data_IF_133514431459
#
_entry.id   IF_133514431459
#
_cell.length_a   1.000
_cell.length_b   1.000
_cell.length_c   1.000
_cell.angle_alpha   90.00
_cell.angle_beta   90.00
_cell.angle_gamma   90.00
#
_symmetry.space_group_name_H-M   'P 1'
#
loop_
_entity.id
_entity.type
_entity.pdbx_description
1 polymer ?
#
# COMPACT_ATOMS: atom_id res chain seq x y z
N UNK A 1 -6.74 -11.57 17.59
CA UNK A 1 -6.11 -10.30 16.62
C UNK A 1 -6.81 -9.10 16.01
N UNK A 2 -7.67 -9.38 15.01
CA UNK A 2 -8.53 -8.60 13.92
C UNK A 2 -9.18 -7.60 14.82
N UNK A 3 -10.36 -8.32 15.82
CA UNK A 3 -10.93 -7.31 16.63
C UNK A 3 -9.93 -6.38 17.45
N UNK A 4 -9.00 -6.95 17.93
CA UNK A 4 -7.76 -5.40 18.51
C UNK A 4 -7.66 -4.53 17.63
N UNK A 5 -7.25 -5.41 16.55
CA UNK A 5 -6.23 -3.95 15.22
C UNK A 5 -8.04 -3.28 14.58
N UNK A 6 -8.99 -3.69 14.63
CA UNK A 6 -10.89 -3.38 14.39
C UNK A 6 -10.89 -2.14 15.34
N UNK A 7 -10.75 -2.29 16.77
CA UNK A 7 -11.29 -1.31 17.74
C UNK A 7 -10.13 -0.23 17.74
N UNK A 8 -8.89 -0.65 17.79
CA UNK A 8 -7.98 0.17 17.87
C UNK A 8 -8.08 1.65 16.43
N UNK A 9 -8.93 1.18 15.36
CA UNK A 9 -8.97 1.84 14.06
C UNK A 9 -9.81 2.49 14.18
N UNK A 10 -11.30 2.05 15.06
CA UNK A 10 -12.43 2.74 15.37
C UNK A 10 -12.22 3.65 16.20
N UNK A 11 -11.75 3.43 17.59
CA UNK A 11 -11.25 4.58 18.51
C UNK A 11 -10.82 5.76 17.99
N UNK A 12 -9.68 5.07 17.35
CA UNK A 12 -8.86 6.66 16.83
C UNK A 12 -9.75 7.17 15.20
N UNK A 13 -10.17 6.72 14.60
CA UNK A 13 -11.03 7.36 14.01
C UNK A 13 -12.27 8.42 14.91
N UNK A 14 -12.68 8.34 15.71
CA UNK A 14 -13.41 8.69 16.42
C UNK A 14 -12.90 9.66 17.21
N UNK A 15 -11.77 9.31 17.76
CA UNK A 15 -10.96 10.54 18.46
C UNK A 15 -10.67 11.72 17.57
N UNK A 16 -10.38 11.23 16.56
CA UNK A 16 -10.37 12.48 15.79
C UNK A 16 -10.84 13.04 14.40
N UNK A 17 -12.06 12.92 14.81
CA UNK A 17 -13.21 13.12 14.22
C UNK A 17 -12.93 13.00 12.60
N UNK A 18 -12.71 11.54 11.84
CA UNK A 18 -12.73 11.29 10.61
C UNK A 18 -13.37 10.61 10.27
N UNK A 19 -14.31 10.40 10.71
CA UNK A 19 -15.98 9.45 10.02
C UNK A 19 -16.52 10.83 9.83
N UNK A 20 -16.43 10.73 8.32
CA UNK A 20 -17.09 11.42 7.21
C UNK A 20 -18.46 10.94 6.86
N UNK A 21 -20.04 11.10 6.66
CA UNK A 21 -20.76 10.43 5.99
C UNK A 21 -20.93 11.23 4.84
N UNK A 22 -20.43 10.22 3.85
CA UNK A 22 -20.02 10.66 2.31
C UNK A 22 -21.98 10.14 1.57
N UNK A 23 -22.27 10.74 0.62
CA UNK A 23 -23.50 10.33 -0.12
C UNK A 23 -22.79 9.08 -1.20
N UNK A 24 -21.55 10.15 -1.78
CA UNK A 24 -20.95 9.20 -2.69
C UNK A 24 -19.04 8.55 -2.19
N UNK A 25 -18.45 7.42 -2.28
CA UNK A 25 -17.12 7.46 -2.07
C UNK A 25 -16.42 8.10 -3.22
N UNK A 26 -15.06 8.42 -2.49
CA UNK A 26 -13.97 9.13 -3.18
C UNK A 26 -13.51 8.32 -4.61
N UNK A 27 -13.69 9.27 -5.40
CA UNK A 27 -12.87 8.47 -6.87
C UNK A 27 -11.78 7.77 -6.47
N UNK A 28 -10.88 8.32 -5.61
CA UNK A 28 -9.38 7.80 -5.84
C UNK A 28 -9.62 6.50 -4.69
N UNK A 29 -10.09 6.75 -3.87
CA UNK A 29 -10.57 5.58 -2.81
C UNK A 29 -10.94 4.42 -3.72
N UNK A 30 -12.06 4.77 -4.21
CA UNK A 30 -13.17 3.63 -5.02
C UNK A 30 -12.27 2.81 -6.43
N UNK A 31 -10.67 4.12 -7.03
CA UNK A 31 -9.39 3.45 -7.06
C UNK A 31 -8.95 2.62 -6.85
N UNK A 32 -8.44 2.51 -5.82
CA UNK A 32 -7.69 1.77 -4.93
C UNK A 32 -8.10 0.69 -4.85
N UNK A 33 -9.68 0.27 -4.59
CA UNK A 33 -10.00 -1.49 -4.49
C UNK A 33 -10.36 -1.91 -5.31
N UNK A 34 -10.00 -2.92 -5.76
CA UNK A 34 -10.26 -4.34 -6.44
C UNK A 34 -11.03 -5.25 -5.97
N UNK A 35 -12.04 -5.89 -7.25
CA UNK A 35 -13.28 -6.06 -6.78
C UNK A 35 -13.26 -7.80 -7.71
N UNK A 36 -13.62 -8.88 -6.70
CA UNK A 36 -13.44 -9.98 -7.26
C UNK A 36 -14.72 -10.57 -6.56
N UNK A 37 -15.33 -10.60 -7.52
CA UNK A 37 -16.80 -11.26 -7.76
C UNK A 37 -17.35 -12.65 -7.12
N UNK A 38 -16.44 -13.75 -7.21
CA UNK A 38 -16.57 -15.06 -7.29
C UNK A 38 -16.64 -15.59 -5.91
N UNK A 39 -15.85 -14.62 -5.01
CA UNK A 39 -15.41 -14.73 -3.67
C UNK A 39 -15.87 -13.73 -2.67
N UNK A 40 -17.07 -12.84 -3.63
CA UNK A 40 -17.47 -11.40 -2.82
C UNK A 40 -16.14 -10.66 -2.01
N UNK A 41 -14.87 -10.60 -2.93
CA UNK A 41 -13.71 -9.95 -2.24
C UNK A 41 -13.75 -8.19 -2.68
N UNK A 42 -13.00 -7.44 -1.87
CA UNK A 42 -12.59 -6.49 -1.97
C UNK A 42 -11.08 -6.26 -1.07
N UNK A 43 -10.08 -6.11 -2.08
CA UNK A 43 -8.58 -5.93 -1.81
C UNK A 43 -8.39 -4.56 -1.89
N UNK A 44 -8.51 -3.61 -0.74
CA UNK A 44 -7.43 -2.32 -1.05
C UNK A 44 -6.36 -2.79 -0.94
N UNK A 45 -5.80 -2.07 -2.65
CA UNK A 45 -4.24 -1.79 -2.80
C UNK A 45 -3.50 -0.82 -1.67
N UNK A 46 -2.39 -1.50 -1.13
CA UNK A 46 -1.58 -0.70 -0.86
C UNK A 46 0.26 -0.44 -0.96
N UNK A 47 0.77 0.29 -1.65
CA UNK A 47 1.90 -0.52 -2.46
C UNK A 47 3.09 -0.45 -1.11
N UNK A 48 4.17 -1.44 -1.42
CA UNK A 48 4.95 -2.11 -0.64
C UNK A 48 4.41 -2.59 0.84
N UNK A 49 3.25 -3.60 0.84
CA UNK A 49 2.97 -4.06 2.15
C UNK A 49 2.23 -5.39 1.11
N UNK A 50 3.14 -5.70 0.21
CA UNK A 50 2.72 -7.37 -0.85
C UNK A 50 1.72 -6.95 -1.85
N UNK A 51 1.00 -6.16 -2.27
CA UNK A 51 -0.07 -5.68 -3.29
C UNK A 51 0.33 -6.56 -4.03
N UNK A 52 1.50 -6.72 -5.13
CA UNK A 52 1.53 -7.60 -6.28
C UNK A 52 0.73 -9.10 -6.09
N UNK A 53 1.37 -9.53 -4.86
CA UNK A 53 1.06 -11.15 -4.76
C UNK A 53 -0.36 -11.10 -4.52
N UNK A 54 -1.25 -9.70 -3.65
CA UNK A 54 -2.46 -9.83 -3.69
C UNK A 54 -3.52 -9.72 -4.52
N UNK A 55 -2.77 -9.01 -6.01
CA UNK A 55 -3.63 -8.95 -7.09
C UNK A 55 -2.93 -10.13 -8.18
N UNK A 56 -2.35 -10.84 -7.95
CA UNK A 56 -1.89 -12.29 -8.28
C UNK A 56 -3.04 -13.31 -7.60
N UNK A 57 -3.22 -13.47 -6.65
CA UNK A 57 -4.73 -13.65 -5.98
C UNK A 57 -5.75 -13.59 -6.21
N UNK A 58 -6.05 -12.28 -6.19
CA UNK A 58 -7.08 -12.22 -7.16
C UNK A 58 -7.49 -12.53 -8.18
N UNK A 59 -6.04 -12.33 -9.32
CA UNK A 59 -6.44 -13.16 -10.73
C UNK A 59 -6.41 -14.15 -11.00
N UNK A 60 -5.79 -15.27 -10.00
CA UNK A 60 -5.93 -16.57 -9.98
C UNK A 60 -7.48 -16.96 -9.47
N UNK A 61 -7.85 -16.18 -8.35
CA UNK A 61 -9.79 -16.29 -8.08
C UNK A 61 -10.56 -16.46 -9.55
N UNK A 62 -10.39 -15.50 -10.29
CA UNK A 62 -11.26 -14.98 -11.20
C UNK A 62 -11.08 -16.04 -12.56
N UNK A 63 -9.68 -16.44 -12.76
CA UNK A 63 -9.67 -17.19 -13.76
C UNK A 63 -9.67 -18.34 -13.91
N UNK A 64 -10.03 -19.32 -12.62
CA UNK A 64 -9.94 -20.47 -12.31
C UNK A 64 -9.25 -21.65 -12.75
N UNK A 65 -7.89 -21.01 -12.86
CA UNK A 65 -6.54 -21.19 -13.73
C UNK A 65 -5.94 -22.47 -12.64
N UNK A 66 -5.63 -23.53 -13.29
CA UNK A 66 -5.03 -24.08 -12.23
C UNK A 66 -3.28 -24.16 -12.41
N UNK A 67 -3.31 -22.52 -12.78
CA UNK A 67 -2.21 -21.78 -12.82
C UNK A 67 -1.27 -22.10 -11.64
N UNK A 68 -0.07 -21.63 -11.37
CA UNK A 68 0.84 -21.27 -9.98
C UNK A 68 0.81 -19.80 -9.90
N UNK A 69 0.73 -19.23 -8.92
CA UNK A 69 1.02 -17.70 -8.49
C UNK A 69 2.35 -17.21 -8.93
N UNK A 70 3.30 -17.92 -9.50
CA UNK A 70 4.67 -17.74 -9.82
C UNK A 70 4.84 -17.66 -11.14
N UNK A 71 3.93 -18.23 -11.95
CA UNK A 71 3.79 -18.25 -13.57
C UNK A 71 3.25 -16.57 -13.62
N UNK A 72 2.87 -15.81 -12.72
CA UNK A 72 2.37 -14.24 -13.45
C UNK A 72 3.44 -13.24 -13.07
N UNK A 73 3.65 -12.96 -14.08
CA UNK A 73 4.62 -11.99 -14.05
C UNK A 73 4.42 -10.57 -13.59
N UNK A 74 5.29 -10.22 -12.68
CA UNK A 74 5.32 -9.51 -12.13
C UNK A 74 4.33 -7.98 -12.48
N UNK A 75 4.97 -7.21 -13.95
CA UNK A 75 4.66 -6.34 -14.93
C UNK A 75 3.24 -6.06 -15.13
N UNK A 76 2.84 -8.00 -15.58
CA UNK A 76 1.68 -7.73 -16.30
C UNK A 76 0.14 -7.72 -15.30
N UNK A 77 0.39 -7.85 -14.12
CA UNK A 77 -0.49 -7.91 -12.85
C UNK A 77 -0.65 -6.71 -12.81
N UNK A 78 0.16 -5.91 -13.06
CA UNK A 78 -0.10 -4.33 -12.76
C UNK A 78 -0.67 -3.84 -14.02
N UNK A 79 -0.67 -4.21 -15.44
CA UNK A 79 -1.33 -3.44 -15.88
C UNK A 79 -2.77 -4.76 -16.75
N UNK A 80 -2.89 -5.39 -16.13
CA UNK A 80 -3.88 -5.95 -16.89
C UNK A 80 -5.44 -5.85 -16.04
N UNK A 81 -6.63 -6.14 -17.72
CA UNK A 81 -7.33 -5.09 -17.29
C UNK A 81 -8.37 -6.47 -16.81
N UNK A 82 -8.16 -7.31 -16.19
CA UNK A 82 -8.69 -8.70 -15.76
C UNK A 82 -9.24 -8.37 -14.53
N UNK A 83 -8.51 -8.13 -13.56
CA UNK A 83 -8.39 -7.41 -12.49
C UNK A 83 -9.48 -5.79 -12.40
N UNK A 84 -10.87 -5.82 -11.85
CA UNK A 84 -11.51 -4.52 -12.00
C UNK A 84 -11.61 -3.95 -10.71
N UNK A 85 -11.08 -2.26 -10.93
CA UNK A 85 -11.34 -1.64 -9.37
C UNK A 85 -12.42 -0.96 -9.27
N UNK A 86 -13.23 -1.15 -8.10
CA UNK A 86 -14.24 -0.59 -7.85
C UNK A 86 -15.03 0.85 -8.47
N UNK A 87 -13.98 1.86 -9.16
CA UNK A 87 -14.18 2.84 -9.59
C UNK A 87 -14.63 2.60 -10.70
N UNK A 88 -14.84 1.39 -11.03
CA UNK A 88 -14.99 1.11 -12.92
C UNK A 88 -16.78 0.59 -12.71
N UNK A 89 -17.44 0.50 -11.58
CA UNK A 89 -18.88 0.50 -11.33
C UNK A 89 -19.42 1.44 -11.14
N UNK A 90 -20.52 2.09 -11.13
CA UNK A 90 -21.61 2.99 -10.89
C UNK A 90 -21.86 2.99 -9.62
N UNK A 91 -22.16 3.93 -8.80
CA UNK A 91 -21.76 4.53 -7.42
C UNK A 91 -23.01 4.07 -7.01
N UNK A 92 -24.50 3.31 -7.43
CA UNK A 92 -25.19 2.32 -6.72
C UNK A 92 -24.56 0.89 -6.55
N UNK A 93 -23.33 0.10 -7.88
CA UNK A 93 -23.00 -0.70 -7.71
C UNK A 93 -21.96 -0.99 -6.58
N UNK A 94 -21.10 0.07 -6.33
CA UNK A 94 -20.16 0.53 -5.56
C UNK A 94 -20.65 0.47 -4.07
N UNK A 95 -21.65 0.77 -3.92
CA UNK A 95 -22.14 1.10 -2.26
C UNK A 95 -22.64 -0.63 -2.35
N UNK A 96 -23.80 -1.51 -3.27
CA UNK A 96 -23.76 -2.48 -3.05
C UNK A 96 -22.51 -3.61 -2.49
N UNK A 97 -21.09 -3.42 -3.63
CA UNK A 97 -20.08 -4.43 -2.96
C UNK A 97 -20.07 -4.37 -1.91
N UNK A 98 -19.34 -2.87 -1.38
CA UNK A 98 -19.42 -2.58 0.12
C UNK A 98 -19.73 -3.13 1.01
N UNK A 99 -21.06 -2.88 0.69
CA UNK A 99 -22.03 -3.77 1.85
C UNK A 99 -21.96 -5.19 2.00
N UNK A 100 -21.60 -5.62 0.97
CA UNK A 100 -21.94 -7.34 0.84
C UNK A 100 -20.65 -8.59 0.94
N UNK A 101 -19.45 -7.76 0.72
CA UNK A 101 -18.06 -8.02 -0.04
C UNK A 101 -17.31 -7.99 1.14
N UNK A 102 -16.61 -9.29 1.33
CA UNK A 102 -15.36 -8.79 2.42
C UNK A 102 -14.54 -8.19 1.86
N UNK A 103 -14.06 -6.93 2.86
CA UNK A 103 -13.12 -5.66 2.20
C UNK A 103 -11.64 -5.91 3.35
N UNK A 104 -10.69 -5.83 2.46
CA UNK A 104 -9.97 -6.53 3.24
C UNK A 104 -8.42 -5.58 3.18
N UNK A 105 -7.89 -5.16 3.64
CA UNK A 105 -6.66 -4.31 3.57
C UNK A 105 -5.26 -4.64 4.53
N UNK A 106 -3.83 -4.52 4.06
CA UNK A 106 -2.65 -4.59 4.56
C UNK A 106 -2.48 -3.54 4.73
N UNK A 107 -1.27 -3.43 6.09
CA UNK A 107 -0.54 -2.12 6.60
C UNK A 107 0.67 -2.86 6.81
N UNK A 108 1.79 -1.58 6.77
CA UNK A 108 3.00 -2.14 7.46
C UNK A 108 4.10 -0.58 8.27
N UNK A 109 4.16 -1.04 8.78
CA UNK A 109 5.14 0.18 9.60
C UNK A 109 5.55 1.45 8.50
N UNK A 110 5.29 2.72 8.56
CA UNK A 110 4.84 3.34 7.96
C UNK A 110 6.44 3.98 7.09
N UNK A 111 7.38 3.87 7.94
CA UNK A 111 8.76 4.03 7.60
C UNK A 111 9.71 3.09 6.73
N UNK A 112 9.23 2.32 7.21
CA UNK A 112 9.83 1.05 6.52
C UNK A 112 8.97 0.75 4.63
N UNK A 113 7.67 1.04 5.12
CA UNK A 113 7.24 1.34 4.03
C UNK A 113 7.78 2.31 3.05
N UNK A 114 8.01 3.28 3.54
CA UNK A 114 8.86 4.85 2.87
C UNK A 114 9.52 4.06 2.06
N UNK A 115 10.92 3.48 3.21
CA UNK A 115 12.29 2.81 3.28
C UNK A 115 11.83 2.04 1.77
N UNK A 116 10.58 0.70 1.64
CA UNK A 116 10.84 0.02 0.78
C UNK A 116 10.00 0.59 -0.81
N UNK A 117 9.44 1.91 -0.79
CA UNK A 117 8.83 2.63 -1.96
C UNK A 117 10.34 3.14 -2.89
N UNK A 118 11.09 4.14 -1.80
CA UNK A 118 12.58 4.74 -2.16
C UNK A 118 13.68 3.44 -2.73
N UNK A 119 13.67 2.20 -2.27
CA UNK A 119 14.47 1.11 -2.50
C UNK A 119 14.06 1.21 -4.00
N UNK A 120 12.65 0.67 -4.36
CA UNK A 120 11.94 -0.22 -5.45
C UNK A 120 12.18 0.54 -5.92
N UNK A 121 11.64 2.32 -5.81
CA UNK A 121 11.81 3.25 -7.30
C UNK A 121 12.58 4.02 -7.70
N UNK A 122 13.57 4.03 -6.85
CA UNK A 122 14.54 5.36 -6.98
C UNK A 122 16.01 4.54 -7.15
N UNK A 123 16.26 3.28 -6.81
CA UNK A 123 17.37 2.82 -6.57
C UNK A 123 17.46 1.47 -7.70
N UNK A 124 16.14 0.74 -8.37
CA UNK A 124 16.23 0.42 -9.70
C UNK A 124 15.62 1.41 -10.83
N UNK A 125 16.10 0.82 -11.89
CA UNK A 125 15.60 1.36 -13.59
C UNK A 125 13.99 0.86 -13.57
N UNK A 126 13.17 1.88 -12.91
CA UNK A 126 11.56 1.77 -13.29
C UNK A 126 11.63 2.95 -14.34
N UNK A 127 11.52 2.76 -15.26
CA UNK A 127 11.78 4.22 -16.56
C UNK A 127 11.00 5.37 -15.64
N UNK A 128 9.74 5.63 -15.15
CA UNK A 128 9.16 6.90 -14.76
C UNK A 128 9.51 7.16 -13.48
N UNK A 129 9.98 6.33 -12.55
CA UNK A 129 10.75 6.83 -11.35
C UNK A 129 12.14 7.55 -11.61
N UNK A 130 12.66 6.38 -12.42
CA UNK A 130 14.37 6.60 -12.33
C UNK A 130 14.34 7.70 -13.22
N UNK A 131 14.07 8.42 -13.96
CA UNK A 131 13.99 9.26 -14.94
C UNK A 131 13.23 10.87 -13.84
N UNK A 132 12.22 10.79 -14.97
CA UNK A 132 10.66 11.55 -14.47
C UNK A 132 10.80 12.40 -13.14
N UNK A 133 10.85 11.15 -11.87
CA UNK A 133 10.68 11.68 -10.67
C UNK A 133 11.72 12.28 -10.34
N UNK A 134 13.16 10.98 -10.12
CA UNK A 134 14.27 11.67 -10.04
C UNK A 134 14.80 13.10 -10.41
N UNK A 135 14.53 13.18 -11.87
CA UNK A 135 15.17 14.21 -12.38
C UNK A 135 14.19 15.96 -11.61
N UNK A 136 12.45 15.47 -11.48
CA UNK A 136 12.29 16.44 -10.80
C UNK A 136 12.61 16.86 -9.24
N UNK A 137 13.18 15.69 -8.45
CA UNK A 137 14.13 15.64 -7.46
C UNK A 137 15.51 16.59 -7.14
N UNK A 138 16.21 15.89 -8.49
CA UNK A 138 17.21 17.05 -8.74
C UNK A 138 17.22 17.73 -9.10
N UNK A 139 16.07 18.48 -9.69
CA UNK A 139 16.34 19.95 -10.42
C UNK A 139 15.86 20.84 -9.17
N UNK A 140 14.84 20.68 -8.05
CA UNK A 140 14.37 21.06 -6.68
C UNK A 140 15.89 20.73 -5.54
N UNK A 141 16.78 19.74 -5.90
CA UNK A 141 17.40 20.18 -4.43
C UNK A 141 19.10 20.03 -4.89
N UNK A 142 19.54 20.14 -6.20
CA UNK A 142 20.87 19.96 -6.55
C UNK A 142 21.27 20.99 -7.58
N UNK A 143 22.26 21.62 -7.43
CA UNK A 143 23.13 22.62 -8.41
C UNK A 143 23.15 22.30 -9.47
N UNK A 144 23.51 20.73 -9.85
CA UNK A 144 24.23 20.36 -10.84
C UNK A 144 22.76 19.04 -11.49
N UNK A 145 22.09 19.65 -11.98
CA UNK A 145 20.80 18.79 -12.54
C UNK A 145 21.29 17.35 -13.09
N UNK A 146 22.75 17.39 -13.65
CA UNK A 146 22.91 16.28 -14.96
C UNK A 146 23.74 15.03 -13.74
N UNK A 147 24.01 15.42 -12.82
CA UNK A 147 25.18 14.46 -11.87
C UNK A 147 24.54 13.07 -12.36
N UNK A 148 24.99 11.80 -12.59
CA UNK A 148 24.66 10.69 -12.54
C UNK A 148 24.55 9.87 -11.90
N UNK A 149 24.65 10.39 -10.82
CA UNK A 149 24.30 10.17 -8.98
C UNK A 149 23.27 9.95 -8.93
N UNK A 150 22.47 8.26 -8.55
CA UNK A 150 21.15 8.43 -8.28
C UNK A 150 20.61 9.67 -7.13
N UNK A 151 19.34 9.87 -7.44
CA UNK A 151 18.95 10.81 -6.12
C UNK A 151 19.14 10.20 -4.61
N UNK A 152 19.45 10.87 -3.56
CA UNK A 152 19.77 10.35 -2.12
C UNK A 152 18.79 10.08 -1.61
N UNK A 153 18.33 8.97 -0.22
CA UNK A 153 16.99 9.40 0.22
C UNK A 153 17.14 10.59 0.97
N UNK A 154 17.91 11.15 1.32
CA UNK A 154 17.67 12.67 1.93
C UNK A 154 16.95 13.56 0.85
N UNK A 155 17.53 13.16 -0.30
CA UNK A 155 16.88 14.28 -1.03
C UNK A 155 15.37 13.31 -1.74
N UNK A 156 15.25 12.23 -1.26
CA UNK A 156 13.57 11.70 -1.58
C UNK A 156 12.70 12.48 -0.56
N UNK A 157 13.26 12.36 0.65
CA UNK A 157 12.90 12.66 1.85
C UNK A 157 12.26 14.24 1.58
N UNK A 158 13.40 14.98 1.42
CA UNK A 158 12.72 16.33 1.25
C UNK A 158 11.62 16.65 -0.06
N UNK A 159 11.79 15.67 -0.81
CA UNK A 159 10.87 16.02 -2.27
C UNK A 159 9.43 15.76 -1.48
N UNK A 160 9.23 14.41 -0.59
CA UNK A 160 7.43 14.12 0.06
C UNK A 160 7.45 15.11 0.95
N UNK A 161 8.09 16.11 2.02
CA UNK A 161 7.33 16.78 2.88
C UNK A 161 7.32 17.98 2.29
N UNK A 162 8.08 18.43 1.02
CA UNK A 162 7.54 19.43 0.62
C UNK A 162 6.14 20.01 -0.25
N UNK A 163 5.55 18.50 -0.53
CA UNK A 163 3.99 18.37 -1.27
C UNK A 163 3.02 17.93 -0.07
N UNK A 164 1.84 18.50 -0.61
CA UNK A 164 0.59 18.36 0.40
C UNK A 164 0.42 16.65 0.40
N UNK A 165 0.11 16.40 1.33
CA UNK A 165 0.28 14.76 1.55
C UNK A 165 -0.56 14.42 0.62
N UNK A 166 -1.96 14.98 0.01
CA UNK A 166 -2.81 14.46 -1.02
C UNK A 166 -2.44 14.31 -2.49
N UNK A 167 -1.16 15.27 -2.74
CA UNK A 167 -0.51 14.79 -4.48
C UNK A 167 0.12 13.95 -4.52
N UNK A 168 0.76 13.22 -2.93
CA UNK A 168 1.85 11.76 -3.17
C UNK A 168 1.63 11.53 -4.23
N UNK A 169 2.72 10.51 -4.47
CA UNK A 169 2.13 8.67 -5.14
C UNK A 169 1.90 7.67 -4.55
N UNK A 170 0.92 7.08 -5.55
CA UNK A 170 0.60 5.84 -4.11
C UNK A 170 1.60 5.16 -3.29
N UNK A 171 2.92 5.20 -3.61
CA UNK A 171 4.40 4.42 -3.32
C UNK A 171 4.59 5.02 -1.69
N UNK A 172 4.92 6.10 -1.75
CA UNK A 172 4.84 6.78 -0.32
C UNK A 172 3.46 7.64 0.07
N UNK A 173 1.87 7.95 -0.22
CA UNK A 173 1.07 8.75 0.18
C UNK A 173 0.67 7.65 1.11
N UNK A 174 0.29 8.50 2.80
CA UNK A 174 0.15 7.53 3.96
C UNK A 174 -1.19 6.74 3.53
N UNK A 175 -1.20 5.34 4.20
CA UNK A 175 -2.34 4.28 3.70
C UNK A 175 -3.51 4.87 4.25
N UNK A 176 -3.56 5.41 5.05
CA UNK A 176 -5.12 6.05 5.46
C UNK A 176 -5.84 6.73 4.47
N UNK A 177 -4.80 7.55 3.68
CA UNK A 177 -5.40 7.95 2.39
C UNK A 177 -6.01 7.55 1.24
N UNK A 178 -5.13 6.27 1.34
CA UNK A 178 -5.48 5.75 -0.24
C UNK A 178 -6.34 4.75 0.10
N UNK A 179 -6.61 4.12 1.13
CA UNK A 179 -7.46 2.92 1.89
C UNK A 179 -8.79 3.38 2.61
N UNK A 180 -8.64 4.67 2.87
CA UNK A 180 -10.20 5.37 3.74
C UNK A 180 -10.84 4.32 4.87
N UNK A 181 -10.01 3.89 5.63
CA UNK A 181 -10.33 2.97 6.62
C UNK A 181 -11.39 3.27 7.81
N UNK A 182 -11.16 4.97 8.28
CA UNK A 182 -12.61 5.12 8.88
C UNK A 182 -13.74 5.52 8.10
N UNK A 183 -13.83 5.34 7.07
CA UNK A 183 -15.37 5.23 5.81
C UNK A 183 -15.54 4.02 5.30
N UNK A 184 -14.90 3.00 5.13
CA UNK A 184 -14.51 1.75 5.03
C UNK A 184 -14.54 0.68 5.79
N UNK A 185 -15.58 0.18 6.45
CA UNK A 185 -15.72 -1.11 7.53
C UNK A 185 -14.77 -1.87 6.80
N UNK A 186 -13.47 -2.26 6.65
CA UNK A 186 -12.54 -3.06 6.42
C UNK A 186 -12.90 -4.62 7.88
N UNK A 187 -13.08 -5.75 6.91
CA UNK A 187 -13.66 -7.05 7.71
C UNK A 187 -12.25 -7.51 8.30
N UNK A 188 -11.26 -7.69 7.65
CA UNK A 188 -9.78 -7.86 8.06
C UNK A 188 -8.43 -6.94 8.01
N UNK A 189 -7.74 -6.38 8.87
CA UNK A 189 -6.83 -5.15 8.45
C UNK A 189 -5.60 -6.24 8.94
N UNK A 190 -4.81 -6.40 7.59
CA UNK A 190 -3.73 -7.24 8.24
C UNK A 190 -2.38 -6.60 7.81
N UNK A 191 -1.39 -6.80 9.06
CA UNK A 191 -0.08 -6.16 8.77
C UNK A 191 0.93 -7.11 7.99
N UNK A 192 1.98 -6.49 7.29
CA UNK A 192 2.86 -7.12 6.36
C UNK A 192 3.96 -7.86 7.34
N UNK A 193 3.71 -7.18 9.01
CA UNK A 193 4.56 -8.25 9.82
C UNK A 193 4.09 -9.55 10.22
N UNK A 194 3.08 -9.70 9.83
CA UNK A 194 2.20 -10.89 10.49
C UNK A 194 1.55 -11.52 9.00
N UNK A 195 2.31 -11.30 7.94
CA UNK A 195 1.53 -11.07 6.32
C UNK A 195 1.32 -12.78 5.82
N UNK A 196 2.09 -14.15 6.23
CA UNK A 196 1.81 -15.27 6.34
C UNK A 196 0.50 -15.66 7.00
N UNK A 197 0.14 -15.28 8.65
CA UNK A 197 -1.06 -15.65 9.51
C UNK A 197 -2.02 -14.80 8.71
N UNK A 198 -1.70 -13.67 8.91
CA UNK A 198 -3.17 -12.54 7.88
C UNK A 198 -3.58 -13.00 6.58
N UNK A 199 -2.63 -13.54 5.85
CA UNK A 199 -3.33 -13.99 4.35
C UNK A 199 -3.63 -14.95 4.28
N UNK A 200 -3.39 -16.15 5.34
CA UNK A 200 -3.92 -17.43 5.41
C UNK A 200 -5.41 -17.30 5.80
N UNK A 201 -5.47 -16.12 7.17
CA UNK A 201 -6.75 -16.13 7.59
C UNK A 201 -7.99 -15.48 6.31
N UNK A 202 -7.31 -14.74 5.92
CA UNK A 202 -7.80 -13.79 4.65
C UNK A 202 -8.59 -15.05 3.61
N UNK A 203 -7.60 -15.97 3.11
CA UNK A 203 -7.78 -16.87 2.46
C UNK A 203 -9.18 -17.75 2.35
N UNK A 204 -9.15 -18.47 4.05
CA UNK A 204 -10.34 -18.21 4.92
C UNK A 204 -11.17 -18.01 5.02
N UNK A 205 -11.40 -16.92 5.23
CA UNK A 205 -12.21 -16.12 5.17
C UNK A 205 -13.45 -15.81 4.04
N UNK A 206 -12.46 -15.54 3.21
CA UNK A 206 -13.13 -15.14 1.61
C UNK A 206 -13.92 -16.87 1.03
N UNK A 207 -13.00 -17.99 1.76
CA UNK A 207 -13.65 -19.00 0.69
C UNK A 207 -13.13 -19.81 -0.29
N UNK A 208 -12.00 -19.33 -0.34
CA UNK A 208 -10.62 -19.33 -1.39
C UNK A 208 -10.41 -21.10 -1.03
N UNK A 209 -9.99 -21.73 -2.51
CA UNK A 209 -9.85 -23.16 -2.54
C UNK A 209 -8.37 -23.25 -1.53
N UNK A 210 -8.59 -24.54 -0.87
CA UNK A 210 -7.58 -24.62 -0.22
C UNK A 210 -6.48 -25.18 -0.82
N UNK A 211 -6.09 -25.21 -1.52
CA UNK A 211 -4.68 -25.28 -2.40
C UNK A 211 -4.14 -24.03 -2.78
N UNK A 212 -4.94 -23.04 -2.53
CA UNK A 212 -4.40 -21.61 -2.66
C UNK A 212 -3.85 -21.38 -1.81
N UNK A 213 -2.19 -20.65 -1.69
CA UNK A 213 -1.58 -19.79 -1.22
C UNK A 213 -1.16 -18.58 -0.97
N UNK A 214 -1.20 -17.63 -0.31
CA UNK A 214 -0.39 -16.66 -0.68
C UNK A 214 0.78 -16.91 -0.70
N UNK A 215 1.67 -16.28 -2.00
CA UNK A 215 2.81 -16.10 -2.91
C UNK A 215 3.74 -15.21 -1.66
N UNK A 216 4.98 -16.23 -1.74
CA UNK A 216 6.14 -15.48 -1.17
C UNK A 216 7.03 -14.90 -2.44
N UNK A 217 6.32 -14.21 -3.51
CA UNK A 217 7.62 -13.73 -4.69
C UNK A 217 7.63 -12.61 -4.33
N UNK A 218 8.85 -12.03 -4.85
CA UNK A 218 9.54 -10.33 -4.71
C UNK A 218 10.27 -10.25 -6.32
N UNK A 219 9.96 -9.47 -6.63
CA UNK A 219 10.41 -9.11 -8.19
C UNK A 219 12.14 -8.60 -8.06
N UNK A 220 13.10 -7.94 -7.11
CA UNK A 220 14.33 -8.80 -7.27
C UNK A 220 14.50 -9.40 -5.85
N UNK A 221 14.74 -10.93 -6.37
CA UNK A 221 14.85 -11.92 -5.48
C UNK A 221 16.02 -11.86 -4.53
N UNK A 222 17.11 -11.31 -5.38
CA UNK A 222 18.78 -11.63 -4.77
C UNK A 222 18.47 -10.24 -3.43
N UNK A 223 17.86 -9.46 -3.27
CA UNK A 223 17.86 -8.80 -2.23
C UNK A 223 17.46 -9.19 -1.11
N UNK A 224 17.97 -8.48 -0.41
CA UNK A 224 16.57 -8.52 0.93
C UNK A 224 15.78 -7.66 1.36
N UNK A 225 14.66 -8.55 1.94
CA UNK A 225 13.43 -7.54 1.96
C UNK A 225 13.61 -6.43 2.81
N UNK A 226 13.02 -5.25 2.45
CA UNK A 226 12.99 -4.05 3.51
C UNK A 226 12.67 -4.65 4.94
N UNK A 227 13.03 -4.37 5.56
CA UNK A 227 12.87 -4.90 7.34
C UNK A 227 13.61 -3.60 8.26
N UNK A 228 13.42 -3.88 9.54
CA UNK A 228 13.45 -2.45 10.44
C UNK A 228 15.26 -2.13 10.41
N UNK A 229 15.93 -3.52 10.37
CA UNK A 229 17.46 -2.72 10.26
C UNK A 229 17.98 -2.18 9.13
N UNK A 230 17.63 -2.48 7.97
CA UNK A 230 17.42 -2.19 7.06
C UNK A 230 16.91 -0.51 7.04
N UNK A 231 15.89 -0.61 7.05
CA UNK A 231 15.14 1.37 7.99
C UNK A 231 15.82 1.83 8.41
N UNK A 232 16.76 1.06 9.33
CA UNK A 232 17.53 2.69 10.75
C UNK A 232 18.46 2.59 9.96
N UNK A 233 19.09 2.13 8.93
CA UNK A 233 20.51 2.35 7.97
C UNK A 233 20.15 3.60 7.19
N UNK A 234 18.59 3.75 6.21
CA UNK A 234 18.25 4.71 5.80
C UNK A 234 17.76 5.83 6.55
N UNK A 235 16.72 5.91 7.74
CA UNK A 235 16.92 6.73 8.53
C UNK A 235 18.07 7.67 9.55
N UNK A 236 19.30 7.19 9.75
CA UNK A 236 20.46 7.44 10.09
C UNK A 236 21.29 8.43 9.41
N UNK A 237 20.85 8.74 7.44
CA UNK A 237 20.59 9.36 6.63
C UNK A 237 20.31 11.15 6.86
N UNK A 238 18.96 10.99 7.42
CA UNK A 238 18.78 11.77 7.84
C UNK A 238 18.60 13.15 9.09
N UNK A 239 18.31 14.22 9.00
CA UNK A 239 18.18 15.42 10.20
C UNK A 239 17.33 15.27 11.17
N UNK A 240 17.34 15.63 12.41
CA UNK A 240 16.65 15.23 13.39
C UNK A 240 15.05 16.14 12.95
N UNK A 241 15.06 17.28 11.83
CA UNK A 241 14.21 17.87 11.59
C UNK A 241 12.87 17.23 10.51
N UNK A 242 14.14 16.48 9.76
CA UNK A 242 13.68 15.45 8.45
C UNK A 242 12.53 14.67 8.78
N UNK A 243 13.48 13.86 10.24
CA UNK A 243 12.59 12.60 10.48
C UNK A 243 11.29 12.99 11.69
N UNK A 244 11.33 13.99 12.21
CA UNK A 244 10.11 14.71 12.60
C UNK A 244 9.11 15.26 11.52
N UNK A 245 9.50 15.61 10.66
CA UNK A 245 8.32 16.00 9.34
C UNK A 245 8.24 14.82 8.68
N UNK A 246 8.54 13.44 8.56
CA UNK A 246 8.32 12.29 7.99
C UNK A 246 7.46 11.75 9.05
N UNK A 247 7.34 11.83 10.57
CA UNK A 247 6.48 10.97 11.28
C UNK A 247 5.73 11.67 11.01
N UNK A 248 5.65 13.40 11.46
CA UNK A 248 4.25 14.34 10.94
C UNK A 248 3.42 13.83 9.68
N UNK A 249 4.09 13.56 9.26
CA UNK A 249 3.33 13.00 7.56
C UNK A 249 2.86 11.74 7.78
N UNK A 250 2.91 11.16 8.69
CA UNK A 250 2.68 9.27 8.52
C UNK A 250 1.78 9.27 9.76
N UNK A 251 1.82 10.27 10.92
CA UNK A 251 1.07 10.43 11.91
C UNK A 251 0.00 9.61 12.14
N UNK A 252 -0.84 9.65 11.43
CA UNK A 252 -2.14 8.79 11.33
C UNK A 252 -1.76 7.70 11.06
N UNK A 253 -1.07 7.18 10.11
CA UNK A 253 -0.79 5.90 10.03
C UNK A 253 -0.52 5.31 11.24
N UNK A 254 0.44 5.69 12.30
CA UNK A 254 0.95 5.40 13.28
C UNK A 254 -0.24 5.07 14.23
N UNK A 255 -1.00 6.09 14.35
CA UNK A 255 -1.84 5.60 15.42
C UNK A 255 -3.37 4.91 14.74
N UNK A 256 -3.60 4.73 13.65
CA UNK A 256 -4.83 3.75 13.25
C UNK A 256 -4.52 2.83 13.60
N UNK A 257 -3.00 2.20 12.87
CA UNK A 257 -2.49 0.61 12.71
C UNK A 257 -1.50 0.57 13.85
N UNK A 258 -1.26 0.93 15.00
CA UNK A 258 -0.65 0.80 16.05
C UNK A 258 0.57 0.22 15.69
N UNK A 259 1.19 1.15 15.20
CA UNK A 259 2.62 1.38 15.03
C UNK A 259 3.21 2.41 16.37
N UNK A 260 4.79 2.17 16.50
CA UNK A 260 5.65 2.40 17.64
C UNK A 260 5.89 3.69 16.42
N UNK A 261 5.79 4.69 17.02
CA UNK A 261 7.04 6.08 16.97
C UNK A 261 7.98 5.94 16.84
N UNK A 262 8.75 4.95 17.83
CA UNK A 262 9.97 4.81 18.22
C UNK A 262 11.08 4.08 16.86
#
# INVERSE_FOLDING_TARGET
IQNSRKNTLASVCLKNNLNKPRSKLDSHVANQLFVEHKHKFIYCEVPKVGCSNWKRIIFLLQSDLSAEASEIEHDNIHHTSLIKRLVSYPPALQKEFLSNYTKVMFTRHPLERLVSAYRDKLLHSEPFYSTTIANEIRAMFRKNKNSPEKVSFQEFVNFIIAKPPHTLDIHWKPMFLLCDPCNIHYDVVGKYETLGLDSEHVLKVIGAPKSLQYPSLKRYGSEKRTDGDITLEYLRQLTSEQIEKIKKLYEMDFFLFNYTTK
#
